data_IF_089294537750
#
_entry.id   IF_089294537750
#
_cell.length_a   1.000
_cell.length_b   1.000
_cell.length_c   1.000
_cell.angle_alpha   90.00
_cell.angle_beta   90.00
_cell.angle_gamma   90.00
#
_symmetry.space_group_name_H-M   'P 1'
#
loop_
_entity.id
_entity.type
_entity.pdbx_description
1 polymer ?
#
# COMPACT_ATOMS: atom_id res chain seq x y z
N UNK A 1 16.55 3.21 -20.85
CA UNK A 1 15.59 3.34 -20.06
C UNK A 1 15.41 2.23 -18.76
N UNK A 2 15.69 2.61 -17.56
CA UNK A 2 16.00 1.51 -16.60
C UNK A 2 14.44 0.99 -16.03
N UNK A 3 14.05 -0.13 -16.47
CA UNK A 3 12.69 -0.76 -16.35
C UNK A 3 12.07 -0.60 -15.19
N UNK A 4 13.09 -1.09 -14.41
CA UNK A 4 13.21 -0.89 -12.60
C UNK A 4 12.20 0.26 -12.28
N UNK A 5 12.60 1.61 -12.42
CA UNK A 5 12.31 3.09 -12.59
C UNK A 5 11.43 3.36 -12.52
N UNK A 6 10.34 3.13 -14.01
CA UNK A 6 9.80 3.03 -14.57
C UNK A 6 8.64 2.19 -14.29
N UNK A 7 8.57 1.19 -13.16
CA UNK A 7 7.92 0.32 -12.43
C UNK A 7 7.43 0.78 -11.34
N UNK A 8 9.04 1.55 -10.28
CA UNK A 8 8.43 2.15 -9.70
C UNK A 8 7.92 3.36 -8.82
N UNK A 9 7.71 4.36 -10.40
CA UNK A 9 7.00 5.25 -10.25
C UNK A 9 5.74 5.24 -9.74
N UNK A 10 4.83 4.33 -10.93
CA UNK A 10 3.78 4.13 -10.25
C UNK A 10 3.21 3.69 -9.02
N UNK A 11 3.99 2.67 -8.27
CA UNK A 11 3.70 2.18 -7.26
C UNK A 11 4.21 2.83 -6.32
N UNK A 12 4.71 4.06 -5.97
CA UNK A 12 5.09 5.40 -5.34
C UNK A 12 3.91 6.42 -5.16
N UNK A 13 3.09 6.16 -6.76
CA UNK A 13 2.61 7.66 -6.50
C UNK A 13 1.26 6.44 -6.35
N UNK A 14 0.78 5.28 -6.38
CA UNK A 14 -0.25 4.75 -6.15
C UNK A 14 -0.58 4.60 -3.99
N UNK A 15 0.71 4.45 -3.52
CA UNK A 15 0.76 4.30 -2.14
C UNK A 15 0.71 5.97 -1.75
N UNK A 16 1.12 7.02 -2.77
CA UNK A 16 0.64 8.13 -1.85
C UNK A 16 -0.60 8.59 -2.14
N UNK A 17 -1.06 8.20 -3.01
CA UNK A 17 -2.44 8.90 -3.55
C UNK A 17 -3.42 8.31 -2.09
N UNK A 18 -3.26 7.13 -2.06
CA UNK A 18 -4.28 6.17 -0.80
C UNK A 18 -4.00 6.75 0.36
N UNK A 19 -2.49 6.65 0.67
CA UNK A 19 -2.00 7.19 2.05
C UNK A 19 -2.48 8.69 2.53
N UNK A 20 -2.62 9.35 1.74
CA UNK A 20 -2.47 10.79 2.10
C UNK A 20 -4.02 11.40 1.87
N UNK A 21 -4.50 10.88 0.72
CA UNK A 21 -6.33 10.64 0.95
C UNK A 21 -6.91 9.99 2.26
N UNK A 22 -6.44 9.05 2.47
CA UNK A 22 -6.89 8.53 4.05
C UNK A 22 -6.30 9.25 5.40
N UNK A 23 -5.53 9.93 5.01
CA UNK A 23 -5.02 10.61 6.54
C UNK A 23 -5.60 11.85 6.62
N UNK A 24 -5.57 12.31 5.16
CA UNK A 24 -6.35 13.51 5.39
C UNK A 24 -7.77 13.36 5.84
N UNK A 25 -8.62 12.56 5.53
CA UNK A 25 -9.70 12.02 5.81
C UNK A 25 -9.97 11.98 7.36
N UNK A 26 -9.29 11.23 8.11
CA UNK A 26 -9.29 10.74 9.39
C UNK A 26 -8.48 11.82 9.96
N UNK A 27 -7.96 12.84 9.35
CA UNK A 27 -7.22 14.22 10.52
C UNK A 27 -8.50 15.25 10.39
N UNK A 28 -9.18 15.18 9.60
CA UNK A 28 -10.21 16.38 8.81
C UNK A 28 -10.92 16.94 10.43
N UNK A 29 -11.26 16.38 11.34
CA UNK A 29 -12.24 16.31 12.39
C UNK A 29 -11.02 17.28 13.34
N UNK A 30 -9.77 16.32 13.84
CA UNK A 30 -8.84 17.09 14.52
C UNK A 30 -8.36 18.57 13.79
N UNK A 31 -8.50 18.90 12.78
CA UNK A 31 -7.94 20.08 12.12
C UNK A 31 -9.25 21.07 12.64
N UNK A 32 -10.40 20.36 12.47
CA UNK A 32 -11.04 22.10 12.78
C UNK A 32 -11.39 22.09 14.06
N UNK A 33 -11.12 21.21 14.88
CA UNK A 33 -11.09 21.40 16.95
C UNK A 33 -9.78 21.73 17.29
N UNK A 34 -8.33 22.32 16.56
CA UNK A 34 -7.61 22.73 16.57
C UNK A 34 -7.15 23.94 16.25
N UNK A 35 -8.30 24.08 15.34
CA UNK A 35 -8.56 25.98 14.87
C UNK A 35 -8.96 26.31 16.28
N UNK A 36 -10.27 25.62 16.36
CA UNK A 36 -11.59 26.20 17.57
C UNK A 36 -10.82 26.05 18.98
N UNK A 37 -10.12 25.41 19.33
CA UNK A 37 -9.21 25.48 20.66
C UNK A 37 -7.88 25.18 20.68
N UNK A 38 -7.52 26.41 21.09
CA UNK A 38 -5.76 26.78 20.58
C UNK A 38 -5.09 25.56 22.07
N UNK A 39 -4.92 24.72 22.35
CA UNK A 39 -3.94 23.57 23.19
C UNK A 39 -2.67 23.17 22.40
N UNK A 40 -2.64 23.37 21.12
CA UNK A 40 -1.71 22.62 20.02
C UNK A 40 -1.67 23.90 18.69
N UNK A 41 -0.21 24.16 18.23
CA UNK A 41 -0.57 25.10 16.99
C UNK A 41 -0.72 24.29 15.48
N UNK A 42 -1.14 24.71 14.92
CA UNK A 42 -1.67 24.28 13.72
C UNK A 42 -0.24 23.95 12.67
N UNK A 43 0.62 24.52 13.13
CA UNK A 43 1.85 24.03 12.71
C UNK A 43 2.50 22.78 13.29
N UNK A 44 2.38 22.32 14.34
CA UNK A 44 2.78 21.22 15.20
C UNK A 44 1.70 20.13 14.81
N UNK A 45 0.66 20.01 14.47
CA UNK A 45 -0.45 19.20 13.84
C UNK A 45 -0.29 18.92 11.95
N UNK A 46 0.22 20.02 11.49
CA UNK A 46 0.64 19.92 10.20
C UNK A 46 2.22 18.83 10.24
N UNK A 47 3.02 19.36 10.63
CA UNK A 47 4.48 18.25 10.97
C UNK A 47 4.04 16.98 11.57
N UNK A 48 3.08 16.94 12.40
CA UNK A 48 2.65 15.66 12.92
C UNK A 48 2.16 14.41 11.86
N UNK A 49 1.37 15.18 11.03
CA UNK A 49 0.58 14.46 9.81
C UNK A 49 1.56 14.16 8.63
N UNK A 50 2.90 14.75 8.59
CA UNK A 50 3.38 14.76 7.29
C UNK A 50 4.34 13.51 7.90
N UNK A 51 4.75 13.92 8.99
CA UNK A 51 5.34 12.69 9.26
C UNK A 51 4.65 11.13 9.61
N UNK A 52 3.61 11.85 9.68
CA UNK A 52 2.70 9.85 9.96
C UNK A 52 2.35 9.22 8.44
N UNK A 53 2.36 10.10 7.60
CA UNK A 53 2.26 9.90 6.08
C UNK A 53 3.07 9.22 5.58
N UNK A 54 4.84 10.05 5.71
CA UNK A 54 6.22 9.44 5.97
C UNK A 54 6.95 8.03 5.99
N UNK A 55 5.85 8.05 7.60
CA UNK A 55 6.34 6.55 7.79
C UNK A 55 5.61 5.53 7.20
N UNK A 56 3.80 5.91 7.17
CA UNK A 56 2.98 4.35 6.82
C UNK A 56 3.76 4.74 5.28
N UNK A 57 4.03 5.46 4.85
CA UNK A 57 4.24 5.56 3.10
C UNK A 57 5.64 4.17 3.04
N UNK A 58 6.47 4.41 4.27
CA UNK A 58 7.80 4.12 4.25
C UNK A 58 7.76 2.37 4.59
N UNK A 59 6.48 2.18 5.72
CA UNK A 59 6.19 0.54 5.83
C UNK A 59 5.45 -0.01 4.90
N UNK A 60 4.41 0.88 3.72
CA UNK A 60 3.60 0.23 3.17
C UNK A 60 4.37 -0.48 1.63
N UNK A 61 5.68 0.82 1.28
CA UNK A 61 6.26 0.38 0.13
C UNK A 61 7.83 -0.60 0.30
N UNK A 62 8.09 -0.65 2.04
CA UNK A 62 9.46 -1.41 1.90
C UNK A 62 9.23 -2.91 0.90
N UNK A 63 8.30 -3.52 1.20
CA UNK A 63 8.31 -5.22 0.65
C UNK A 63 8.11 -4.75 -0.94
N UNK A 64 6.89 -3.99 -1.46
CA UNK A 64 7.01 -3.97 -3.03
C UNK A 64 7.73 -3.08 -3.77
N UNK A 65 8.61 -2.76 -3.58
CA UNK A 65 9.97 -1.57 -3.69
C UNK A 65 11.00 -2.68 -4.09
N UNK A 66 11.31 -3.58 -2.84
CA UNK A 66 12.50 -4.45 -2.62
C UNK A 66 12.13 -5.70 -4.28
N UNK A 67 10.99 -5.82 -4.54
CA UNK A 67 10.45 -6.53 -5.23
C UNK A 67 10.50 -6.21 -6.42
N UNK A 68 9.97 -4.88 -6.81
CA UNK A 68 9.78 -4.29 -8.08
C UNK A 68 11.60 -4.08 -8.13
N UNK A 69 12.42 -3.72 -7.59
CA UNK A 69 14.01 -3.62 -7.59
C UNK A 69 14.31 -4.93 -8.27
N UNK A 70 13.81 -6.20 -7.88
CA UNK A 70 14.27 -7.36 -8.07
C UNK A 70 13.57 -7.91 -9.36
N UNK A 71 13.11 -6.63 -10.37
CA UNK A 71 12.47 -7.10 -11.67
C UNK A 71 11.71 -8.24 -10.99
N UNK A 72 10.81 -7.99 -10.11
CA UNK A 72 9.37 -8.94 -9.72
C UNK A 72 8.04 -7.77 -9.86
N UNK A 73 8.07 -7.52 -11.02
CA UNK A 73 6.82 -6.50 -10.98
C UNK A 73 5.47 -7.20 -10.12
N UNK A 74 4.67 -7.89 -11.12
CA UNK A 74 3.82 -8.53 -11.00
C UNK A 74 3.72 -8.77 -9.62
N UNK A 75 4.95 -9.49 -8.84
CA UNK A 75 4.48 -10.00 -7.26
C UNK A 75 4.84 -8.36 -6.29
N UNK A 76 5.58 -7.55 -6.82
CA UNK A 76 5.50 -6.46 -6.21
C UNK A 76 4.13 -5.50 -6.10
N UNK A 77 3.45 -5.52 -7.52
CA UNK A 77 2.25 -5.03 -7.19
C UNK A 77 1.15 -5.39 -6.92
N UNK A 78 0.86 -6.86 -6.73
CA UNK A 78 0.02 -7.63 -5.79
C UNK A 78 0.70 -7.71 -4.26
N UNK A 79 1.51 -7.35 -3.77
CA UNK A 79 2.19 -7.19 -2.08
C UNK A 79 2.07 -5.68 -2.01
N UNK A 80 1.84 -4.80 -3.51
CA UNK A 80 1.43 -3.37 -2.47
C UNK A 80 0.08 -3.24 -2.49
N UNK A 81 -1.06 -3.69 -2.97
CA UNK A 81 -2.49 -4.21 -2.89
C UNK A 81 -2.56 -4.48 -1.77
N UNK A 82 -2.10 -5.52 -1.74
CA UNK A 82 -2.07 -6.13 -0.05
C UNK A 82 -1.54 -5.56 1.22
N UNK A 83 -1.14 -4.49 1.19
CA UNK A 83 -0.16 -4.19 1.91
C UNK A 83 -1.34 -2.24 1.96
N UNK A 84 -1.50 -2.29 0.93
CA UNK A 84 -2.45 -1.09 0.80
C UNK A 84 -4.06 -1.57 1.54
N UNK A 85 -4.43 -2.55 1.32
CA UNK A 85 -5.91 -3.27 1.89
C UNK A 85 -5.76 -3.32 3.21
N UNK A 86 -4.54 -3.78 3.69
CA UNK A 86 -4.14 -4.04 5.15
C UNK A 86 -3.71 -2.66 6.01
N UNK A 87 -3.39 -2.19 5.31
CA UNK A 87 -2.86 -0.75 5.91
C UNK A 87 -4.18 0.21 5.99
N UNK A 88 -5.46 0.13 5.34
CA UNK A 88 -6.92 0.94 5.35
C UNK A 88 -7.69 -0.47 6.42
N UNK A 89 -7.61 -1.38 6.39
CA UNK A 89 -8.23 -2.27 7.50
C UNK A 89 -7.64 -1.91 8.67
N UNK A 90 -6.50 -1.86 9.12
CA UNK A 90 -5.72 -0.44 10.58
C UNK A 90 -6.41 0.22 10.73
N UNK A 91 -6.23 0.88 10.03
CA UNK A 91 -6.32 2.40 9.97
C UNK A 91 -8.05 3.06 10.30
N UNK A 92 -9.08 2.26 10.06
CA UNK A 92 -10.33 2.61 9.19
C UNK A 92 -11.39 2.11 10.27
N UNK A 93 -10.90 1.15 10.92
CA UNK A 93 -11.69 0.41 11.54
C UNK A 93 -12.93 -0.48 10.80
N UNK A 94 -12.82 0.12 9.46
CA UNK A 94 -13.47 -0.84 8.37
C UNK A 94 -13.08 -2.16 7.88
N UNK A 95 -13.90 -2.58 8.76
CA UNK A 95 -13.23 -3.89 8.74
C UNK A 95 -13.77 -5.09 7.53
N UNK A 96 -14.86 -4.26 6.95
CA UNK A 96 -15.48 -5.12 5.88
C UNK A 96 -14.68 -5.13 4.57
N UNK A 97 -14.83 -3.59 4.55
CA UNK A 97 -13.85 -2.98 3.45
C UNK A 97 -12.67 -3.28 2.81
N UNK A 98 -11.85 -3.07 3.99
CA UNK A 98 -10.52 -3.58 3.88
C UNK A 98 -10.60 -5.17 3.49
N UNK A 99 -11.32 -6.12 4.22
CA UNK A 99 -11.30 -7.64 3.85
C UNK A 99 -11.64 -7.71 2.53
N UNK A 100 -12.53 -7.44 2.17
CA UNK A 100 -12.99 -7.55 0.74
C UNK A 100 -11.78 -7.54 -0.32
N UNK A 101 -11.19 -6.10 -0.37
CA UNK A 101 -9.93 -5.78 -1.43
C UNK A 101 -8.89 -6.76 -0.83
N UNK A 102 -8.49 -7.02 0.49
CA UNK A 102 -7.38 -7.83 0.85
C UNK A 102 -8.07 -9.70 0.37
N UNK A 103 -9.07 -10.11 0.00
CA UNK A 103 -9.49 -10.92 -0.32
C UNK A 103 -9.53 -11.91 -1.81
N UNK A 104 -9.81 -10.20 -2.59
CA UNK A 104 -9.98 -9.99 -3.72
C UNK A 104 -8.46 -10.28 -4.04
N UNK A 105 -7.39 -9.56 -3.84
CA UNK A 105 -5.65 -9.88 -3.76
C UNK A 105 -5.22 -10.77 -3.60
N UNK A 106 -5.86 -11.32 -2.50
CA UNK A 106 -5.15 -12.67 -2.01
C UNK A 106 -5.34 -13.85 -2.73
N UNK A 107 -7.06 -13.87 -3.36
CA UNK A 107 -7.30 -14.79 -5.02
C UNK A 107 -6.10 -14.46 -5.68
N UNK A 108 -6.41 -13.48 -6.41
CA UNK A 108 -5.50 -13.26 -7.50
C UNK A 108 -3.88 -13.62 -7.25
N UNK A 109 -3.40 -13.34 -6.48
CA UNK A 109 -2.11 -14.31 -6.12
C UNK A 109 -2.10 -15.40 -5.94
N UNK A 110 -2.90 -16.10 -5.14
CA UNK A 110 -3.00 -18.05 -5.07
C UNK A 110 -3.14 -17.76 -6.48
N UNK A 111 -4.08 -17.25 -7.34
CA UNK A 111 -4.86 -17.87 -8.76
C UNK A 111 -2.85 -18.01 -9.82
N UNK A 112 -2.14 -16.21 -9.59
CA UNK A 112 -1.47 -16.40 -10.22
C UNK A 112 -0.04 -17.46 -9.67
N UNK A 113 0.18 -18.16 -8.57
CA UNK A 113 1.04 -18.56 -7.64
C UNK A 113 0.60 -19.84 -8.34
N UNK A 114 -0.71 -20.51 -8.68
CA UNK A 114 -1.48 -21.77 -8.96
C UNK A 114 -0.80 -22.00 -10.28
N UNK A 115 -0.82 -21.04 -11.61
CA UNK A 115 -0.59 -21.15 -12.69
C UNK A 115 1.26 -21.32 -12.74
N UNK A 116 1.59 -20.65 -11.70
CA UNK A 116 3.35 -20.53 -12.50
C UNK A 116 3.88 -22.11 -11.83
N UNK A 117 3.10 -22.31 -10.79
CA UNK A 117 3.50 -23.99 -9.95
C UNK A 117 3.63 -25.01 -11.08
N UNK A 118 1.94 -24.88 -11.99
CA UNK A 118 2.21 -25.97 -12.87
C UNK A 118 2.22 -25.66 -14.58
N UNK A 119 2.95 -24.64 -14.40
CA UNK A 119 3.99 -24.32 -15.96
C UNK A 119 4.95 -25.05 -15.35
N UNK A 120 5.74 -24.93 -13.78
CA UNK A 120 6.85 -25.70 -13.69
C UNK A 120 6.69 -27.03 -13.63
N UNK A 121 5.70 -27.87 -13.20
CA UNK A 121 5.20 -29.26 -13.21
C UNK A 121 5.09 -29.85 -14.32
N UNK A 122 4.74 -28.61 -15.82
CA UNK A 122 5.19 -29.76 -17.17
C UNK A 122 6.04 -29.42 -17.41
N UNK A 123 6.86 -28.34 -17.71
CA UNK A 123 8.34 -28.54 -17.62
C UNK A 123 8.95 -29.96 -16.90
N UNK A 124 9.00 -30.06 -15.83
CA UNK A 124 9.51 -31.24 -15.08
C UNK A 124 8.98 -32.43 -15.30
N UNK A 125 7.67 -32.18 -16.19
CA UNK A 125 7.14 -33.62 -16.90
C UNK A 125 7.54 -33.86 -18.11
N UNK A 126 8.01 -33.11 -18.79
CA UNK A 126 8.48 -33.53 -20.34
C UNK A 126 10.04 -33.28 -20.76
N UNK A 127 10.61 -33.93 -19.34
CA UNK A 127 11.59 -34.28 -19.78
C UNK A 127 11.83 -35.89 -18.81
#
# INVERSE_FOLDING_TARGET
MNISKTAALPAVGIAAAAVITLQMFLYDGEIILTQASSGRTLTQLIAQLVITIAVHLFVILMIPMLLIARRKFLTGYAVLALSLAAYIQITTDLSLIGAAVALIAFSVLVFCGVVKLLEWLRYLRAD
#
